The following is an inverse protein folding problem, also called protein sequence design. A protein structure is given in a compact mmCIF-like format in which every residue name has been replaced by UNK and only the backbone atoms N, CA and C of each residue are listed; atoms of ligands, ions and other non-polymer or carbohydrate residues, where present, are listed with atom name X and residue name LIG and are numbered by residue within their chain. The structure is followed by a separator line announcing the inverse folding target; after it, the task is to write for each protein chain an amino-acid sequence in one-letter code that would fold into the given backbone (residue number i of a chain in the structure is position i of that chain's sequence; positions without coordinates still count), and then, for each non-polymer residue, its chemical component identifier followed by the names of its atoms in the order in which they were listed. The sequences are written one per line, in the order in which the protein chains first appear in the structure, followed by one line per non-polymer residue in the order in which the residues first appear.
data_IF_725450441486
#
_entry.id   IF_725450441486
#
_cell.length_a   1.000
_cell.length_b   1.000
_cell.length_c   1.000
_cell.angle_alpha   90.00
_cell.angle_beta   90.00
_cell.angle_gamma   90.00
#
_symmetry.space_group_name_H-M   'P 1'
#
loop_
_entity.id
_entity.type
_entity.pdbx_description
1 polymer ?
#
# COMPACT_ATOMS: atom_id res chain seq x y z
N UNK A 1 15.11 19.36 -9.03
CA UNK A 1 13.52 20.49 -9.26
C UNK A 1 13.06 20.13 -7.67
N UNK A 2 12.30 21.55 -6.91
CA UNK A 2 11.75 21.33 -6.00
C UNK A 2 10.79 21.50 -6.79
N UNK A 3 9.79 20.04 -6.61
CA UNK A 3 8.83 19.70 -6.86
C UNK A 3 7.40 20.74 -5.76
N UNK A 4 6.56 20.85 -6.19
CA UNK A 4 5.39 21.46 -5.83
C UNK A 4 4.93 20.52 -4.63
N UNK A 5 4.50 20.87 -3.30
CA UNK A 5 3.85 20.01 -2.48
C UNK A 5 2.89 19.17 -2.77
N UNK A 6 2.74 17.88 -2.33
CA UNK A 6 1.91 16.71 -2.81
C UNK A 6 0.27 17.39 -2.06
N UNK A 7 -1.04 17.29 -3.28
CA UNK A 7 -2.19 17.98 -3.43
C UNK A 7 -2.54 17.49 -1.55
N UNK A 8 -2.04 16.32 -0.51
CA UNK A 8 -2.62 16.44 0.17
C UNK A 8 -1.50 16.83 1.16
N UNK A 9 -0.37 17.31 1.16
CA UNK A 9 0.47 18.07 2.08
C UNK A 9 1.65 16.92 2.54
N UNK A 10 1.28 15.81 1.74
CA UNK A 10 2.56 14.69 2.53
C UNK A 10 3.90 15.19 1.53
N UNK A 11 5.59 14.80 2.43
CA UNK A 11 6.26 14.91 2.27
C UNK A 11 6.67 14.50 0.30
N UNK A 12 6.73 14.69 -0.52
CA UNK A 12 6.51 14.75 -2.16
C UNK A 12 8.21 13.61 -1.76
N UNK A 13 9.26 13.92 -0.87
CA UNK A 13 10.41 13.30 -1.02
C UNK A 13 10.62 12.06 -0.47
N UNK A 14 9.25 11.53 0.51
CA UNK A 14 9.65 10.31 0.90
C UNK A 14 9.16 8.65 0.58
N UNK A 15 9.98 8.24 0.53
CA UNK A 15 9.66 6.41 -0.10
C UNK A 15 8.30 5.70 0.43
N UNK A 16 8.09 5.01 -0.37
CA UNK A 16 6.75 4.60 -0.01
C UNK A 16 7.28 2.88 -0.32
N UNK A 17 6.60 1.98 0.50
CA UNK A 17 6.99 0.71 0.00
C UNK A 17 5.34 0.28 -0.38
N UNK A 18 6.12 -0.60 -1.62
CA UNK A 18 5.18 -1.73 -1.97
C UNK A 18 5.35 -3.27 -2.51
N UNK A 19 4.43 -3.94 -1.67
CA UNK A 19 4.50 -5.28 -2.19
C UNK A 19 3.95 -6.17 -3.83
N UNK A 20 5.08 -6.44 -3.88
CA UNK A 20 4.95 -6.68 -5.66
C UNK A 20 4.24 -7.98 -5.44
N UNK A 21 3.30 -8.30 -6.07
CA UNK A 21 3.22 -9.87 -6.23
C UNK A 21 3.62 -10.45 -7.36
N UNK A 22 3.68 -11.94 -6.87
CA UNK A 22 4.42 -12.93 -7.61
C UNK A 22 3.49 -12.81 -8.96
N UNK A 23 2.25 -12.76 -9.49
CA UNK A 23 1.42 -12.76 -10.36
C UNK A 23 0.47 -11.61 -10.22
N UNK A 24 0.13 -11.09 -11.28
CA UNK A 24 -1.31 -10.20 -10.87
C UNK A 24 -2.47 -11.04 -10.59
N UNK A 25 -3.41 -10.77 -9.88
CA UNK A 25 -4.64 -11.34 -8.77
C UNK A 25 -5.69 -10.24 -9.54
N UNK A 26 -7.21 -10.84 -9.48
CA UNK A 26 -8.32 -10.07 -9.28
C UNK A 26 -8.54 -9.98 -7.44
N UNK A 27 -9.28 -8.88 -7.27
CA UNK A 27 -9.05 -8.86 -5.79
C UNK A 27 -10.59 -7.88 -5.85
N UNK A 28 -11.45 -8.11 -4.71
CA UNK A 28 -12.27 -7.22 -4.09
C UNK A 28 -12.66 -6.70 -3.11
N UNK A 29 -12.31 -5.67 -2.85
CA UNK A 29 -11.80 -4.70 -1.84
C UNK A 29 -13.19 -3.21 -1.74
N UNK A 30 -13.10 -2.98 0.04
CA UNK A 30 -13.67 -1.68 -0.21
C UNK A 30 -13.29 -0.11 -0.51
N UNK A 31 -13.87 0.42 -1.48
CA UNK A 31 -13.42 1.03 -1.83
C UNK A 31 -14.09 2.64 -0.70
N UNK A 32 -13.03 3.92 -0.58
CA UNK A 32 -13.57 4.92 0.50
C UNK A 32 -14.48 5.59 -0.20
N UNK A 33 -16.41 5.70 0.25
CA UNK A 33 -16.92 6.60 -0.08
C UNK A 33 -17.83 5.70 -1.38
N UNK A 34 -17.59 4.50 -1.36
CA UNK A 34 -18.89 4.05 -2.67
C UNK A 34 -18.31 2.35 -2.01
N UNK A 35 -19.52 1.61 -2.39
CA UNK A 35 -19.43 0.12 -2.78
C UNK A 35 -18.35 -0.66 -2.51
N UNK A 36 -18.18 -1.73 -2.71
CA UNK A 36 -17.00 -2.23 -2.87
C UNK A 36 -16.35 -2.04 -4.20
N UNK A 37 -15.05 -2.43 -5.04
CA UNK A 37 -14.75 -2.66 -5.85
C UNK A 37 -13.93 -3.92 -6.56
N UNK A 38 -13.82 -4.14 -7.50
CA UNK A 38 -12.88 -5.30 -7.88
C UNK A 38 -12.15 -4.80 -8.88
N UNK A 39 -11.00 -5.36 -9.24
CA UNK A 39 -9.78 -4.77 -9.88
C UNK A 39 -8.77 -5.88 -9.95
N UNK A 40 -7.91 -6.06 -11.21
CA UNK A 40 -6.50 -6.89 -11.32
C UNK A 40 -6.01 -5.68 -10.56
N UNK A 41 -4.96 -6.68 -9.66
CA UNK A 41 -3.50 -5.73 -9.26
C UNK A 41 -2.58 -6.68 -9.28
N UNK A 42 -1.01 -5.91 -9.47
CA UNK A 42 0.12 -6.90 -9.78
C UNK A 42 0.77 -6.04 -7.98
N UNK A 43 0.71 -4.99 -7.14
CA UNK A 43 1.16 -4.44 -6.40
C UNK A 43 0.07 -4.50 -5.37
N UNK A 44 0.56 -3.95 -3.82
CA UNK A 44 0.12 -3.09 -3.08
C UNK A 44 0.37 -2.40 -2.05
N UNK A 45 0.12 -1.40 -1.74
CA UNK A 45 0.85 -0.34 -1.41
C UNK A 45 0.54 -0.71 0.34
N UNK A 46 1.98 -1.00 1.00
CA UNK A 46 2.23 -0.95 2.39
C UNK A 46 1.86 0.00 3.78
N UNK A 47 0.83 1.16 2.89
CA UNK A 47 0.23 1.97 3.87
C UNK A 47 1.19 3.11 4.13
N UNK A 48 2.43 2.97 4.86
CA UNK A 48 2.93 3.97 5.07
C UNK A 48 4.24 4.68 4.16
N UNK A 49 4.29 5.81 4.31
CA UNK A 49 5.94 6.55 3.68
C UNK A 49 6.78 6.05 4.75
N UNK A 50 7.63 5.99 4.47
CA UNK A 50 9.28 5.77 5.56
C UNK A 50 9.52 6.81 5.70
N UNK A 51 9.57 7.37 6.63
CA UNK A 51 9.92 9.11 7.29
C UNK A 51 11.67 8.96 7.10
N UNK A 52 12.38 9.66 6.90
CA UNK A 52 14.24 9.92 6.67
C UNK A 52 14.44 9.53 8.14
N UNK A 53 13.97 9.29 8.94
CA UNK A 53 14.46 9.05 9.92
C UNK A 53 13.33 8.24 11.09
N UNK A 54 12.42 7.41 10.30
CA UNK A 54 11.33 6.79 11.12
C UNK A 54 11.53 5.28 10.97
N UNK A 55 11.61 4.41 11.73
CA UNK A 55 11.31 3.09 12.01
C UNK A 55 10.12 2.75 10.84
N UNK A 56 10.45 1.57 10.21
CA UNK A 56 9.05 1.05 9.09
C UNK A 56 8.73 -0.89 9.35
N UNK A 57 8.28 -1.39 9.87
CA UNK A 57 8.53 -2.37 9.65
C UNK A 57 8.93 -3.33 8.87
N UNK A 58 8.34 -2.86 7.76
CA UNK A 58 8.11 -3.25 6.49
C UNK A 58 9.85 -3.39 5.66
N UNK A 59 10.65 -2.47 6.53
CA UNK A 59 12.24 -2.44 6.17
C UNK A 59 12.96 -3.59 6.68
N UNK A 60 12.70 -4.10 7.59
CA UNK A 60 12.68 -6.27 7.58
C UNK A 60 12.81 -6.99 6.60
N UNK A 61 11.89 -6.82 5.32
CA UNK A 61 11.34 -7.20 4.90
C UNK A 61 11.67 -7.28 3.13
N UNK A 62 12.71 -6.38 2.90
CA UNK A 62 12.85 -5.89 1.50
C UNK A 62 13.49 -6.93 1.02
N UNK A 63 13.49 -7.15 -0.06
CA UNK A 63 13.84 -8.65 -0.75
C UNK A 63 13.60 -9.37 -0.41
N UNK A 64 12.90 -9.71 0.33
CA UNK A 64 12.24 -11.04 0.98
C UNK A 64 10.40 -11.28 0.23
N UNK A 65 10.81 -12.40 -0.33
CA UNK A 65 8.91 -12.93 -0.37
C UNK A 65 8.52 -13.26 0.76
N UNK A 66 7.28 -12.58 0.91
CA UNK A 66 6.21 -12.83 2.59
C UNK A 66 4.94 -12.71 1.60
N UNK A 67 4.68 -13.53 2.42
CA UNK A 67 2.72 -13.96 2.08
C UNK A 67 2.19 -13.05 2.97
N UNK A 68 0.98 -12.73 2.90
CA UNK A 68 0.18 -11.66 3.67
C UNK A 68 -1.11 -12.21 3.41
N UNK A 69 -1.61 -12.56 4.95
CA UNK A 69 -3.15 -12.66 5.18
C UNK A 69 -4.30 -11.73 5.34
N UNK A 70 -4.85 -11.01 4.81
CA UNK A 70 -5.61 -9.83 5.27
C UNK A 70 -7.08 -9.92 4.77
N UNK A 71 -8.56 -9.91 5.81
CA UNK A 71 -9.34 -9.60 5.89
C UNK A 71 -9.90 -8.39 4.79
N UNK A 72 -11.40 -8.58 4.02
CA UNK A 72 -11.92 -7.41 3.30
C UNK A 72 -12.03 -6.37 3.76
N UNK A 73 -12.08 -5.87 5.02
CA UNK A 73 -12.04 -5.10 5.91
C UNK A 73 -10.78 -3.95 6.02
N UNK A 74 -9.63 -5.14 5.96
CA UNK A 74 -8.09 -4.22 5.91
C UNK A 74 -7.66 -4.33 4.90
N UNK A 75 -7.71 -4.15 3.47
CA UNK A 75 -7.99 -3.55 2.47
C UNK A 75 -8.90 -2.74 1.69
N UNK A 76 -8.40 -1.96 1.52
CA UNK A 76 -9.12 -0.82 0.74
C UNK A 76 -8.40 -0.38 -1.09
N UNK A 77 -9.17 0.45 -1.48
CA UNK A 77 -8.98 1.48 -2.38
C UNK A 77 -9.22 2.81 -2.11
N UNK A 78 -8.08 3.62 -1.69
CA UNK A 78 -7.45 4.81 -1.68
C UNK A 78 -9.22 5.83 -2.70
N UNK A 79 -9.28 7.16 -2.04
CA UNK A 79 -10.14 7.95 -3.03
C UNK A 79 -9.14 9.33 -3.51
N UNK A 80 -8.25 9.37 -2.00
CA UNK A 80 -7.21 10.64 -2.03
C UNK A 80 -6.07 10.49 -2.88
N UNK A 81 -5.33 11.83 -2.73
CA UNK A 81 -4.21 11.71 -3.71
C UNK A 81 -3.35 11.38 -3.27
N UNK A 82 -3.14 10.57 -1.86
CA UNK A 82 -1.75 10.09 -1.59
C UNK A 82 -1.68 9.09 -2.48
N UNK A 83 0.42 9.28 -2.55
CA UNK A 83 0.87 7.90 -2.72
C UNK A 83 1.08 6.69 -2.50
N UNK A 84 1.24 5.80 -3.04
CA UNK A 84 1.47 5.27 -4.35
C UNK A 84 -0.59 5.45 -5.44
N UNK A 85 -0.54 6.91 -6.15
CA UNK A 85 -1.86 6.78 -6.15
C UNK A 85 -2.75 5.62 -6.94
N UNK A 86 -4.23 5.70 -6.66
CA UNK A 86 -4.84 4.77 -6.17
C UNK A 86 -4.75 3.13 -6.35
N UNK A 87 -3.56 2.94 -6.17
CA UNK A 87 -2.88 1.41 -5.88
C UNK A 87 -4.18 1.20 -4.57
N UNK A 88 -4.28 -0.02 -4.61
CA UNK A 88 -5.01 -0.68 -2.69
C UNK A 88 -4.17 -1.24 -2.12
N UNK A 89 -4.39 -0.20 -0.82
CA UNK A 89 -3.56 0.38 0.54
C UNK A 89 -4.05 -1.49 1.61
N UNK A 90 -3.39 -1.66 1.71
CA UNK A 90 -3.24 -2.74 3.14
C UNK A 90 -2.74 -2.00 4.28
N UNK A 91 -3.74 -1.89 5.60
CA UNK A 91 -3.89 -1.22 6.61
C UNK A 91 -3.49 -2.08 7.85
N UNK A 92 -3.99 -3.06 7.38
CA UNK A 92 -3.47 -4.01 8.63
C UNK A 92 -3.73 -5.41 8.28
N UNK A 93 -3.60 -6.51 8.54
CA UNK A 93 -3.30 -8.35 8.37
C UNK A 93 -3.49 -8.95 9.67
N UNK A 94 -3.89 -10.52 8.82
CA UNK A 94 -4.30 -10.94 10.32
C UNK A 94 -2.94 -12.16 10.41
N UNK A 95 -1.76 -12.04 9.26
CA UNK A 95 -0.88 -12.31 9.44
C UNK A 95 0.26 -12.54 8.43
N UNK A 96 1.37 -12.52 8.55
CA UNK A 96 2.75 -12.49 7.97
C UNK A 96 3.59 -13.49 8.18
N UNK A 97 4.38 -13.92 7.37
CA UNK A 97 5.26 -14.71 7.02
C UNK A 97 6.06 -14.29 5.82
N UNK A 98 7.58 -14.56 6.23
CA UNK A 98 8.30 -14.80 5.26
C UNK A 98 8.37 -16.47 4.53
N UNK A 99 8.76 -16.47 3.03
CA UNK A 99 8.99 -17.70 2.06
C UNK A 99 10.44 -17.62 1.86
#
# INVERSE_FOLDING_TARGET
MKGEPTPNGEPATDPYLVLVLDSPIEITARKAGSASQTSTISEVSLGQCIPTNGDNEWLNFLNTNVEITANADQVWFPTDTGLPLGMLRLGDYVSLRAR
#
